data_IF_566753103220
#
_entry.id   IF_566753103220
#
_cell.length_a   1.000
_cell.length_b   1.000
_cell.length_c   1.000
_cell.angle_alpha   90.00
_cell.angle_beta   90.00
_cell.angle_gamma   90.00
#
_symmetry.space_group_name_H-M   'P 1'
#
loop_
_entity.id
_entity.type
_entity.pdbx_description
1 polymer ?
#
# COMPACT_ATOMS: atom_id res chain seq x y z
N UNK A 1 22.65 42.99 -37.93
CA UNK A 1 21.72 43.21 -38.15
C UNK A 1 20.99 42.02 -38.42
N UNK A 2 20.61 40.95 -37.38
CA UNK A 2 20.31 39.90 -37.71
C UNK A 2 18.44 39.53 -37.51
N UNK A 3 18.25 39.07 -38.68
CA UNK A 3 16.66 39.38 -38.79
C UNK A 3 16.41 38.14 -37.89
N UNK A 4 15.55 38.39 -36.62
CA UNK A 4 14.99 37.54 -36.19
C UNK A 4 13.60 37.21 -36.28
N UNK A 5 13.61 35.37 -37.35
CA UNK A 5 12.79 35.18 -38.30
C UNK A 5 11.84 34.54 -36.52
N UNK A 6 10.51 35.25 -36.58
CA UNK A 6 9.24 35.21 -35.79
C UNK A 6 9.01 33.44 -35.82
N UNK A 7 9.03 32.79 -35.11
CA UNK A 7 8.42 31.66 -35.21
C UNK A 7 6.86 31.55 -35.57
N UNK A 8 6.46 30.45 -36.66
CA UNK A 8 5.65 30.73 -37.32
C UNK A 8 4.45 29.85 -35.77
N UNK A 9 3.61 30.62 -35.89
CA UNK A 9 2.59 29.91 -34.70
C UNK A 9 1.90 29.56 -36.06
N UNK A 10 1.92 27.82 -35.57
CA UNK A 10 1.19 26.69 -35.84
C UNK A 10 0.17 27.09 -35.13
N UNK A 11 -1.15 27.10 -35.94
CA UNK A 11 -2.80 27.18 -35.95
C UNK A 11 -3.02 25.33 -35.74
N UNK A 12 -2.98 24.80 -34.11
CA UNK A 12 -2.97 23.38 -33.79
C UNK A 12 -4.25 23.19 -34.56
N UNK A 13 -4.86 22.51 -35.47
CA UNK A 13 -6.30 22.43 -36.17
C UNK A 13 -6.83 20.87 -34.87
N UNK A 14 -7.54 21.32 -34.01
CA UNK A 14 -7.77 19.61 -33.35
C UNK A 14 -8.45 18.55 -34.18
N UNK A 15 -7.89 17.64 -33.70
CA UNK A 15 -8.04 15.84 -34.73
C UNK A 15 -7.33 16.01 -36.00
N UNK A 16 -6.06 16.84 -35.97
CA UNK A 16 -5.74 16.57 -37.30
C UNK A 16 -4.88 15.05 -37.11
N UNK A 17 -5.59 14.01 -37.69
CA UNK A 17 -4.69 12.92 -37.70
C UNK A 17 -3.26 11.85 -38.21
N UNK A 18 -2.67 12.91 -38.93
CA UNK A 18 -1.46 13.11 -39.45
C UNK A 18 -0.63 13.27 -38.50
N UNK A 19 -0.71 14.23 -37.82
CA UNK A 19 0.03 14.96 -36.14
C UNK A 19 -0.25 14.35 -35.37
N UNK A 20 -1.29 13.50 -35.16
CA UNK A 20 -1.73 12.66 -34.00
C UNK A 20 -1.01 10.89 -34.37
N UNK A 21 -1.13 10.49 -35.40
CA UNK A 21 -0.20 9.28 -35.73
C UNK A 21 1.39 9.42 -35.72
N UNK A 22 1.81 10.42 -36.56
CA UNK A 22 3.35 10.28 -36.85
C UNK A 22 4.01 11.49 -36.82
N UNK A 23 3.23 12.47 -36.91
CA UNK A 23 3.81 14.34 -36.67
C UNK A 23 5.00 14.62 -37.79
N UNK A 24 6.05 14.81 -37.65
CA UNK A 24 7.16 15.17 -39.02
C UNK A 24 8.04 14.12 -38.87
N UNK A 25 7.57 13.15 -38.45
CA UNK A 25 8.49 11.75 -38.18
C UNK A 25 8.35 11.28 -39.54
N UNK A 26 9.88 10.30 -40.24
CA UNK A 26 9.66 9.77 -41.14
C UNK A 26 9.07 7.94 -40.80
N UNK A 27 8.73 7.10 -41.65
CA UNK A 27 8.45 6.21 -41.02
C UNK A 27 9.74 5.46 -40.64
N UNK A 28 10.86 5.62 -41.27
CA UNK A 28 11.80 5.08 -40.44
C UNK A 28 12.44 5.31 -39.35
N UNK A 29 11.39 6.11 -38.80
CA UNK A 29 11.61 6.23 -37.41
C UNK A 29 10.85 5.48 -36.64
N UNK A 30 10.23 4.70 -36.70
CA UNK A 30 9.54 3.40 -35.99
C UNK A 30 10.07 2.11 -35.91
N UNK A 31 11.08 2.31 -36.90
CA UNK A 31 12.03 1.60 -37.10
C UNK A 31 13.05 1.20 -35.54
N UNK A 32 13.56 2.76 -35.42
CA UNK A 32 14.39 3.01 -34.61
C UNK A 32 13.16 3.04 -33.24
N UNK A 33 12.26 3.54 -33.05
CA UNK A 33 11.23 3.73 -31.81
C UNK A 33 11.54 1.76 -31.35
N UNK A 34 11.09 1.16 -32.05
CA UNK A 34 10.93 -0.45 -32.20
C UNK A 34 12.22 -0.86 -31.33
N UNK A 35 13.00 -0.32 -31.75
CA UNK A 35 14.66 -0.85 -30.80
C UNK A 35 15.09 -0.20 -29.86
N UNK A 36 14.61 0.90 -29.78
CA UNK A 36 14.57 1.59 -28.38
C UNK A 36 14.12 1.03 -27.90
N UNK A 37 12.77 0.76 -28.23
CA UNK A 37 11.96 -0.05 -26.76
C UNK A 37 12.46 -1.68 -26.65
N UNK A 38 12.78 -2.51 -27.67
CA UNK A 38 13.73 -3.62 -27.05
C UNK A 38 14.87 -3.74 -26.17
N UNK A 39 15.24 -2.28 -26.78
CA UNK A 39 16.62 -2.14 -25.58
C UNK A 39 16.25 -1.62 -24.08
N UNK A 40 15.15 -0.94 -23.94
CA UNK A 40 14.80 -0.43 -23.00
C UNK A 40 13.94 -1.46 -21.94
N UNK A 41 13.15 -2.19 -22.54
CA UNK A 41 12.62 -3.70 -22.31
C UNK A 41 13.71 -4.93 -21.48
N UNK A 42 14.26 -4.73 -22.60
CA UNK A 42 16.04 -6.10 -21.95
C UNK A 42 16.68 -5.22 -20.75
N UNK A 43 17.09 -3.73 -20.60
CA UNK A 43 17.24 -2.62 -19.52
C UNK A 43 16.68 -3.27 -18.55
N UNK A 44 15.24 -3.17 -18.35
CA UNK A 44 14.49 -2.99 -16.83
C UNK A 44 14.54 -4.27 -16.67
N UNK A 45 14.31 -5.69 -17.86
CA UNK A 45 14.17 -6.70 -17.31
C UNK A 45 15.50 -7.62 -16.71
N UNK A 46 16.48 -6.97 -17.61
CA UNK A 46 17.75 -7.65 -16.63
C UNK A 46 18.46 -6.94 -15.57
N UNK A 47 17.50 -5.42 -15.26
CA UNK A 47 18.20 -4.75 -13.90
C UNK A 47 16.62 -5.43 -12.58
N UNK A 48 15.16 -6.02 -13.01
CA UNK A 48 14.47 -6.55 -12.33
C UNK A 48 15.16 -8.30 -12.16
N UNK A 49 15.84 -8.87 -13.03
CA UNK A 49 15.61 -10.24 -12.86
C UNK A 49 17.58 -10.12 -12.09
N UNK A 50 18.56 -8.84 -11.64
CA UNK A 50 19.94 -9.05 -11.14
C UNK A 50 19.25 -8.18 -9.67
N UNK A 51 17.84 -7.57 -9.60
CA UNK A 51 17.49 -7.53 -8.55
C UNK A 51 17.24 -8.32 -7.47
N UNK A 52 16.54 -10.12 -7.84
CA UNK A 52 16.75 -10.67 -6.72
C UNK A 52 14.95 -11.20 -7.13
N UNK A 53 14.69 -12.39 -6.42
CA UNK A 53 13.34 -13.22 -6.08
C UNK A 53 12.02 -12.27 -5.45
N UNK A 54 12.21 -11.52 -4.97
CA UNK A 54 11.35 -11.13 -4.57
C UNK A 54 9.88 -11.08 -5.24
N UNK A 55 8.87 -11.60 -4.53
CA UNK A 55 7.58 -11.71 -5.09
C UNK A 55 7.36 -10.34 -5.47
N UNK A 56 6.73 -9.97 -6.48
CA UNK A 56 5.58 -8.63 -6.93
C UNK A 56 4.92 -8.08 -5.83
N UNK A 57 4.10 -8.73 -5.22
CA UNK A 57 2.72 -8.78 -3.68
C UNK A 57 3.78 -8.16 -2.65
N UNK A 58 4.80 -8.27 -2.53
CA UNK A 58 5.72 -7.59 -1.39
C UNK A 58 6.81 -6.81 -1.56
N UNK A 59 6.70 -5.68 -2.12
CA UNK A 59 7.36 -4.67 -3.03
C UNK A 59 7.10 -3.64 -2.05
N UNK A 60 8.41 -3.43 -1.17
CA UNK A 60 8.70 -2.07 -0.09
C UNK A 60 8.48 -1.07 -0.80
N UNK A 61 8.21 0.28 -0.31
CA UNK A 61 8.34 1.39 -0.21
C UNK A 61 9.90 1.82 -1.36
N UNK A 62 10.88 1.45 -1.18
CA UNK A 62 12.00 1.84 -1.57
C UNK A 62 12.34 1.01 -2.71
N UNK A 63 11.85 -0.27 -3.02
CA UNK A 63 11.83 -0.71 -4.10
C UNK A 63 10.44 -0.32 -5.15
N UNK A 64 9.32 0.15 -4.96
CA UNK A 64 7.96 1.17 -5.98
C UNK A 64 9.12 2.13 -6.35
N UNK A 65 9.95 2.69 -5.80
CA UNK A 65 10.48 4.12 -5.86
C UNK A 65 11.69 4.12 -7.28
N UNK A 66 12.28 2.99 -6.85
CA UNK A 66 13.12 1.75 -7.70
C UNK A 66 12.48 2.02 -9.35
N UNK A 67 11.24 1.04 -9.04
CA UNK A 67 10.92 0.28 -10.36
C UNK A 67 9.87 1.69 -11.16
N UNK A 68 9.49 2.92 -9.84
CA UNK A 68 8.97 3.89 -10.80
C UNK A 68 10.05 4.78 -11.60
N UNK A 69 11.20 4.80 -11.21
CA UNK A 69 12.39 5.80 -11.47
C UNK A 69 13.13 4.87 -13.49
N UNK A 70 13.41 3.22 -12.87
CA UNK A 70 13.39 2.83 -14.29
C UNK A 70 12.43 3.35 -14.99
N UNK A 71 10.87 2.62 -14.77
CA UNK A 71 9.75 3.08 -15.60
C UNK A 71 10.05 4.63 -16.60
N UNK A 72 10.37 5.33 -15.79
CA UNK A 72 10.59 6.75 -16.59
C UNK A 72 11.47 7.11 -17.32
N UNK A 73 12.90 6.45 -16.98
CA UNK A 73 14.40 6.22 -17.92
C UNK A 73 13.99 5.48 -19.10
N UNK A 74 13.02 4.07 -18.66
CA UNK A 74 13.01 3.95 -19.78
C UNK A 74 11.81 4.31 -21.03
N UNK A 75 10.81 4.94 -20.55
CA UNK A 75 9.89 5.90 -21.25
C UNK A 75 10.80 6.69 -22.05
N UNK A 76 11.44 7.47 -21.65
CA UNK A 76 12.21 8.99 -22.33
C UNK A 76 12.68 8.18 -23.38
N UNK A 77 13.44 7.53 -23.41
CA UNK A 77 14.18 6.81 -24.38
C UNK A 77 13.51 5.85 -25.15
N UNK A 78 12.32 5.34 -25.08
CA UNK A 78 11.67 5.21 -26.19
C UNK A 78 11.32 6.04 -26.99
N UNK A 79 10.75 7.20 -26.47
CA UNK A 79 9.45 7.75 -27.35
C UNK A 79 10.85 9.33 -27.54
N UNK A 80 11.74 9.59 -26.48
CA UNK A 80 12.53 10.74 -27.14
C UNK A 80 13.57 10.86 -27.98
N UNK A 81 13.48 10.96 -29.41
CA UNK A 81 15.12 10.93 -30.26
C UNK A 81 16.14 11.60 -30.34
N UNK A 82 15.71 12.71 -29.22
CA UNK A 82 17.36 13.29 -28.93
C UNK A 82 17.87 12.51 -27.72
N UNK A 83 17.10 11.73 -26.78
CA UNK A 83 17.82 10.76 -25.94
C UNK A 83 18.74 9.83 -26.19
N UNK A 84 20.13 9.92 -26.03
CA UNK A 84 21.00 8.68 -26.74
C UNK A 84 21.24 7.21 -25.71
N UNK A 85 21.12 6.32 -26.21
CA UNK A 85 21.55 5.16 -25.91
C UNK A 85 22.17 5.09 -24.53
N UNK A 86 23.32 5.71 -24.84
CA UNK A 86 24.63 5.58 -23.72
C UNK A 86 24.61 5.94 -22.51
N UNK A 87 23.48 7.52 -22.43
CA UNK A 87 23.40 8.14 -21.04
C UNK A 87 22.45 6.79 -20.22
N UNK A 88 21.51 6.73 -21.27
CA UNK A 88 20.24 5.93 -20.68
C UNK A 88 20.69 4.41 -19.30
N UNK A 89 21.89 3.94 -20.85
CA UNK A 89 22.74 2.50 -19.99
C UNK A 89 23.13 3.03 -18.45
N UNK A 90 23.96 4.38 -18.73
CA UNK A 90 24.57 4.84 -17.55
C UNK A 90 23.82 5.03 -16.18
N UNK A 91 22.22 5.54 -16.67
CA UNK A 91 21.47 5.26 -15.71
C UNK A 91 20.83 4.51 -15.11
N UNK A 92 20.59 3.75 -15.88
CA UNK A 92 20.53 1.88 -15.24
C UNK A 92 21.82 1.29 -14.60
N UNK A 93 22.40 1.55 -14.94
CA UNK A 93 23.92 0.52 -14.41
C UNK A 93 23.89 1.42 -12.98
N UNK A 94 23.87 2.83 -13.30
CA UNK A 94 24.30 3.49 -11.61
C UNK A 94 22.86 3.53 -10.19
N UNK A 95 21.65 3.17 -11.40
CA UNK A 95 20.29 2.39 -10.62
C UNK A 95 20.68 1.00 -10.03
N UNK A 96 21.23 0.26 -10.67
CA UNK A 96 21.58 -0.64 -10.35
C UNK A 96 22.57 -1.08 -9.26
N UNK A 97 23.71 0.42 -9.58
CA UNK A 97 24.63 -0.15 -8.32
C UNK A 97 24.07 0.70 -6.94
N UNK A 98 23.36 1.57 -7.41
CA UNK A 98 22.71 2.33 -6.22
C UNK A 98 21.80 1.09 -5.24
N UNK A 99 21.06 0.40 -5.70
CA UNK A 99 19.82 -0.79 -5.42
C UNK A 99 21.02 -1.69 -4.62
N UNK A 100 21.62 -1.79 -4.87
CA UNK A 100 22.65 -2.95 -4.83
C UNK A 100 23.46 -2.73 -3.46
N UNK A 101 23.74 -1.42 -3.13
CA UNK A 101 24.33 -0.68 -1.89
C UNK A 101 23.21 -0.53 -1.20
N UNK A 102 21.95 -0.12 -1.82
CA UNK A 102 21.36 0.15 -0.40
C UNK A 102 20.62 -1.34 0.62
N UNK A 103 20.41 -2.36 -0.71
CA UNK A 103 20.30 -3.53 -0.20
C UNK A 103 21.09 -4.32 0.73
N UNK A 104 22.41 -4.26 0.51
CA UNK A 104 23.47 -4.45 0.89
C UNK A 104 23.97 -3.87 2.31
N UNK A 105 23.31 -2.29 2.35
CA UNK A 105 23.28 -1.48 3.73
C UNK A 105 22.26 -2.63 5.09
N UNK A 106 20.77 -2.39 4.40
CA UNK A 106 19.86 -3.47 4.96
C UNK A 106 20.24 -4.44 5.96
N UNK A 107 21.21 -5.19 4.87
CA UNK A 107 21.40 -6.62 5.18
C UNK A 107 22.22 -6.47 6.45
N UNK A 108 23.18 -5.34 6.47
CA UNK A 108 24.08 -5.37 7.34
C UNK A 108 23.45 -4.17 8.71
N UNK A 109 22.44 -3.65 8.48
CA UNK A 109 21.87 -2.80 9.36
C UNK A 109 20.72 -2.66 9.88
N UNK A 110 20.04 -3.64 10.90
CA UNK A 110 18.85 -3.65 11.48
C UNK A 110 18.30 -2.16 11.33
N UNK A 111 19.40 -1.26 12.22
CA UNK A 111 18.66 0.32 12.04
C UNK A 111 18.45 0.91 10.87
N UNK A 112 19.14 0.51 9.64
CA UNK A 112 19.08 1.57 8.69
C UNK A 112 17.94 0.11 7.73
N UNK A 113 17.61 -1.02 7.63
CA UNK A 113 16.62 -1.24 7.27
C UNK A 113 15.05 -1.16 7.99
N UNK A 114 15.35 -0.65 9.10
CA UNK A 114 14.28 -0.06 9.78
C UNK A 114 13.88 1.54 9.06
N UNK A 115 14.70 1.87 8.82
CA UNK A 115 14.81 3.11 8.73
C UNK A 115 14.28 3.19 7.12
N UNK A 116 14.42 2.51 6.08
CA UNK A 116 13.44 2.10 5.12
C UNK A 116 12.59 2.06 4.96
N UNK A 117 12.29 0.98 5.28
CA UNK A 117 11.19 -0.17 5.29
C UNK A 117 10.40 0.55 5.93
N UNK A 118 10.79 0.59 7.22
CA UNK A 118 10.03 0.57 8.56
C UNK A 118 10.10 -0.67 9.58
N UNK A 119 9.21 -0.82 10.40
CA UNK A 119 9.28 -1.98 11.39
C UNK A 119 7.80 -2.39 11.22
N UNK A 120 7.36 -3.62 11.59
CA UNK A 120 5.96 -4.24 11.77
C UNK A 120 5.66 -4.37 13.00
N UNK A 121 4.47 -3.80 12.97
CA UNK A 121 3.37 -2.85 14.21
C UNK A 121 2.37 -3.94 14.73
N UNK A 122 2.77 -4.06 15.58
CA UNK A 122 1.49 -4.92 16.76
C UNK A 122 0.55 -3.76 16.33
N UNK A 123 -0.88 -4.02 15.55
CA UNK A 123 -2.27 -3.36 15.68
C UNK A 123 -3.37 -4.24 16.50
N UNK A 124 -3.09 -5.35 16.59
CA UNK A 124 -4.10 -5.77 17.79
C UNK A 124 -3.81 -7.06 18.65
N UNK A 125 -3.92 -6.63 19.50
CA UNK A 125 -3.02 -7.53 20.36
C UNK A 125 -4.32 -8.04 21.79
N UNK A 126 -4.84 -9.23 21.93
CA UNK A 126 -5.51 -10.01 22.98
C UNK A 126 -6.92 -9.69 22.37
N UNK A 127 -7.42 -9.91 21.15
CA UNK A 127 -8.60 -9.19 20.61
C UNK A 127 -8.79 -7.91 20.60
N UNK A 128 -8.01 -6.89 21.22
CA UNK A 128 -8.49 -5.67 21.31
C UNK A 128 -7.46 -4.62 20.61
N UNK A 129 -7.46 -3.23 19.78
CA UNK A 129 -6.50 -2.54 19.33
C UNK A 129 -5.43 -1.70 19.86
N UNK A 130 -4.41 -1.93 19.55
CA UNK A 130 -3.54 -1.19 20.26
C UNK A 130 -3.45 0.27 19.55
N UNK A 131 -4.07 1.31 20.51
CA UNK A 131 -4.35 2.31 19.77
C UNK A 131 -3.10 3.73 19.41
N UNK A 132 -2.32 3.53 20.22
CA UNK A 132 -1.20 3.97 20.39
C UNK A 132 -0.31 3.93 18.88
N UNK A 133 -0.20 2.44 18.50
CA UNK A 133 0.56 1.93 17.14
C UNK A 133 -0.56 2.13 16.06
N UNK A 134 -1.99 2.61 16.40
CA UNK A 134 -2.78 2.58 15.31
C UNK A 134 -2.24 4.26 14.99
N UNK A 135 -2.69 4.82 15.76
CA UNK A 135 -1.82 6.38 15.61
C UNK A 135 -0.94 7.20 15.49
N UNK A 136 0.31 6.21 15.44
CA UNK A 136 1.25 6.69 14.49
C UNK A 136 1.43 6.14 13.20
N UNK A 137 0.02 4.54 12.55
CA UNK A 137 0.59 4.57 11.07
C UNK A 137 -0.45 5.71 10.17
N UNK A 138 -1.12 6.31 11.12
CA UNK A 138 -1.94 7.16 10.14
C UNK A 138 -3.16 6.18 9.55
N UNK A 139 -3.22 4.84 9.64
CA UNK A 139 -4.37 4.03 9.35
C UNK A 139 -5.54 4.31 9.76
N UNK A 140 -6.69 4.51 8.84
CA UNK A 140 -8.02 4.56 8.99
C UNK A 140 -8.73 3.28 9.59
N UNK A 141 -9.69 3.27 10.50
CA UNK A 141 -10.20 2.25 11.15
C UNK A 141 -10.69 1.23 10.04
N UNK A 142 -11.50 2.20 9.50
CA UNK A 142 -12.42 1.16 7.89
C UNK A 142 -11.28 0.33 7.23
N UNK A 143 -10.15 0.75 6.63
CA UNK A 143 -9.39 0.24 6.02
C UNK A 143 -8.40 -0.81 6.76
N UNK A 144 -8.44 -0.90 8.39
CA UNK A 144 -7.99 -1.83 8.91
C UNK A 144 -9.14 -3.02 9.20
N UNK A 145 -10.60 -2.48 9.30
CA UNK A 145 -11.36 -3.47 9.55
C UNK A 145 -11.40 -3.87 7.39
N UNK A 146 -11.50 -3.39 6.92
CA UNK A 146 -11.19 -4.33 5.40
C UNK A 146 -10.37 -5.61 5.75
N UNK A 147 -9.09 -5.00 5.51
CA UNK A 147 -8.44 -6.51 6.11
C UNK A 147 -8.57 -7.06 6.93
N UNK A 148 -8.51 -7.27 7.85
CA UNK A 148 -9.20 -8.35 8.55
C UNK A 148 -10.82 -9.32 7.88
N UNK A 149 -11.42 -8.75 7.49
CA UNK A 149 -12.77 -8.86 6.67
C UNK A 149 -12.02 -9.98 5.33
N UNK A 150 -10.83 -9.37 4.62
CA UNK A 150 -10.10 -10.37 3.98
C UNK A 150 -9.62 -11.47 4.18
N UNK A 151 -9.10 -11.18 5.32
CA UNK A 151 -8.42 -12.70 6.06
C UNK A 151 -9.65 -13.39 6.70
N UNK A 152 -10.78 -13.61 6.51
CA UNK A 152 -11.98 -14.28 6.95
C UNK A 152 -12.35 -13.63 8.58
N UNK A 153 -11.59 -12.70 9.31
CA UNK A 153 -12.59 -11.91 10.49
C UNK A 153 -13.50 -12.06 10.22
N UNK A 154 -14.41 -12.01 11.42
CA UNK A 154 -15.90 -11.82 11.72
C UNK A 154 -15.96 -11.08 12.91
N UNK A 155 -15.03 -11.28 13.76
CA UNK A 155 -14.88 -10.10 14.85
C UNK A 155 -13.10 -9.97 16.08
N UNK A 156 -12.99 -8.98 16.34
CA UNK A 156 -11.90 -8.98 16.90
C UNK A 156 -11.11 -10.12 18.35
N UNK A 157 -12.17 -10.88 18.52
CA UNK A 157 -12.20 -11.96 19.95
C UNK A 157 -11.77 -13.03 19.12
N UNK A 158 -11.48 -13.04 18.05
CA UNK A 158 -10.83 -14.39 17.00
C UNK A 158 -9.30 -14.59 16.97
N UNK A 159 -8.85 -12.76 17.15
CA UNK A 159 -7.42 -12.55 16.98
C UNK A 159 -6.83 -12.45 18.04
N UNK A 160 -6.04 -12.99 18.37
CA UNK A 160 -4.69 -13.38 19.89
C UNK A 160 -3.75 -12.21 18.95
N UNK A 161 -2.95 -12.04 18.01
CA UNK A 161 -2.31 -10.79 17.30
C UNK A 161 -2.58 -10.76 16.56
N UNK A 162 -2.78 -9.34 15.76
CA UNK A 162 -2.05 -8.84 14.50
C UNK A 162 -1.27 -7.80 14.41
N UNK A 163 -0.25 -8.57 13.19
CA UNK A 163 0.83 -7.53 12.90
C UNK A 163 0.73 -7.03 11.40
N UNK A 164 1.01 -5.20 11.74
CA UNK A 164 0.85 -4.87 10.44
C UNK A 164 2.49 -5.14 9.68
N UNK A 165 2.46 -5.21 8.80
CA UNK A 165 3.93 -5.46 8.26
C UNK A 165 4.46 -4.11 7.18
N UNK A 166 5.81 -4.40 6.80
CA UNK A 166 5.98 -3.31 6.32
C UNK A 166 5.55 -2.98 5.16
N UNK A 167 4.99 -3.61 4.43
CA UNK A 167 4.03 -3.85 2.89
C UNK A 167 2.46 -3.51 2.83
N UNK A 168 2.33 -3.50 3.97
CA UNK A 168 0.58 -2.64 4.52
C UNK A 168 -0.03 -4.33 4.50
N UNK A 169 0.48 -5.39 4.63
CA UNK A 169 0.04 -6.54 4.40
C UNK A 169 -0.23 -6.77 6.30
N UNK A 170 -1.83 -7.48 6.51
CA UNK A 170 -1.64 -8.15 8.15
C UNK A 170 -1.69 -9.36 8.20
N UNK A 171 -0.23 -9.59 9.10
CA UNK A 171 -0.45 -11.13 9.97
C UNK A 171 -1.09 -11.07 10.83
N UNK A 172 -2.18 -12.45 10.75
CA UNK A 172 -2.76 -13.07 11.65
C UNK A 172 -2.56 -14.25 12.64
N UNK A 173 -2.74 -13.74 13.80
CA UNK A 173 -2.21 -15.08 14.78
C UNK A 173 -3.76 -15.61 15.65
N UNK A 174 -4.30 -16.79 15.34
CA UNK A 174 -6.04 -16.46 15.88
C UNK A 174 -5.95 -17.50 17.11
N UNK A 175 -7.17 -17.31 17.83
CA UNK A 175 -7.14 -18.04 19.11
C UNK A 175 -7.46 -19.71 18.68
N UNK A 176 -7.17 -20.44 19.20
CA UNK A 176 -7.98 -22.00 18.78
C UNK A 176 -9.71 -21.80 19.65
N UNK A 177 -10.57 -22.64 18.68
CA UNK A 177 -11.79 -22.26 18.68
C UNK A 177 -12.21 -22.40 20.41
N UNK A 178 -11.90 -22.85 21.45
CA UNK A 178 -12.29 -23.28 22.60
C UNK A 178 -11.93 -21.26 23.02
N UNK A 179 -10.77 -20.99 23.15
CA UNK A 179 -10.29 -19.46 23.60
C UNK A 179 -10.84 -18.73 22.88
N UNK A 180 -11.73 -18.86 21.77
CA UNK A 180 -12.38 -17.25 21.00
C UNK A 180 -13.39 -16.95 22.31
N UNK A 181 -12.48 -15.17 22.40
CA UNK A 181 -13.63 -13.90 23.55
C UNK A 181 -14.57 -13.38 22.70
N UNK A 182 -15.31 -13.10 23.36
CA UNK A 182 -15.97 -11.59 22.91
C UNK A 182 -15.35 -11.35 22.16
N UNK A 183 -15.69 -10.25 20.92
CA UNK A 183 -15.00 -9.17 20.34
C UNK A 183 -15.95 -8.44 19.59
N UNK A 184 -15.53 -7.42 18.89
CA UNK A 184 -15.93 -6.17 18.50
C UNK A 184 -16.11 -6.77 16.86
N UNK A 185 -17.50 -6.40 16.31
CA UNK A 185 -17.54 -6.88 14.98
C UNK A 185 -16.55 -5.91 13.76
N UNK A 186 -16.47 -6.72 13.13
CA UNK A 186 -15.28 -6.20 11.73
C UNK A 186 -16.22 -5.68 10.28
N UNK A 187 -17.52 -6.29 10.38
CA UNK A 187 -18.46 -6.10 9.68
C UNK A 187 -18.70 -4.51 8.93
N UNK A 188 -19.16 -4.14 7.76
CA UNK A 188 -19.08 -2.96 7.56
C UNK A 188 -20.97 -2.70 8.65
N UNK A 189 -21.72 -1.33 8.92
CA UNK A 189 -22.44 -0.91 9.35
C UNK A 189 -23.78 -0.88 8.95
N UNK A 190 -23.51 -1.73 7.63
CA UNK A 190 -24.68 -2.13 7.26
C UNK A 190 -25.25 -3.35 7.82
N UNK A 191 -23.78 -4.23 8.42
CA UNK A 191 -24.24 -5.95 9.02
C UNK A 191 -23.75 -5.50 9.97
N UNK A 192 -23.57 -4.17 11.17
CA UNK A 192 -22.99 -4.10 12.57
C UNK A 192 -23.95 -2.71 13.03
N UNK A 193 -24.79 -2.58 13.71
CA UNK A 193 -25.33 -1.65 14.83
C UNK A 193 -24.60 -0.94 15.90
N UNK A 194 -24.49 0.06 15.73
CA UNK A 194 -23.20 0.99 16.61
C UNK A 194 -24.32 2.12 17.76
N UNK A 195 -24.26 2.30 18.57
CA UNK A 195 -25.33 3.08 19.57
C UNK A 195 -24.26 3.35 20.75
N UNK A 196 -25.15 5.18 21.31
CA UNK A 196 -24.19 5.43 22.52
C UNK A 196 -25.39 4.97 24.03
N UNK A 197 -26.50 4.36 23.49
CA UNK A 197 -27.07 4.35 24.60
C UNK A 197 -27.72 2.34 24.14
N UNK A 198 -27.72 1.78 25.21
CA UNK A 198 -27.28 0.47 25.09
C UNK A 198 -29.12 -0.10 24.76
N UNK A 199 -29.39 -0.60 23.87
CA UNK A 199 -31.10 -0.83 23.38
C UNK A 199 -31.35 -2.34 24.81
N UNK A 200 -30.36 -2.73 24.79
CA UNK A 200 -30.39 -3.89 26.19
C UNK A 200 -29.35 -4.11 27.04
N UNK A 201 -29.79 -4.51 27.70
CA UNK A 201 -28.73 -4.99 29.22
C UNK A 201 -27.94 -6.24 28.04
N UNK A 202 -26.41 -6.20 27.95
CA UNK A 202 -25.94 -7.04 27.71
C UNK A 202 -24.37 -7.08 27.77
N UNK A 203 -23.02 -7.73 26.72
CA UNK A 203 -22.07 -7.32 26.50
C UNK A 203 -21.69 -6.68 25.49
N UNK A 204 -21.02 -5.95 25.20
CA UNK A 204 -21.15 -4.89 24.33
C UNK A 204 -19.45 -4.51 24.15
N UNK A 205 -19.59 -4.24 22.83
CA UNK A 205 -17.60 -4.17 22.50
C UNK A 205 -17.70 -2.41 22.20
N UNK A 206 -16.46 -1.83 22.99
CA UNK A 206 -16.10 -0.57 22.05
C UNK A 206 -15.43 0.06 21.30
N UNK A 207 -16.36 0.92 20.03
CA UNK A 207 -16.10 0.82 18.51
C UNK A 207 -14.75 1.38 18.48
N UNK A 208 -13.96 2.23 19.06
CA UNK A 208 -12.74 2.48 19.39
C UNK A 208 -11.93 1.81 19.67
N UNK A 209 -11.94 0.69 20.77
CA UNK A 209 -10.45 -0.23 20.95
C UNK A 209 -10.81 -1.55 21.05
N UNK A 210 -11.98 -1.93 20.74
CA UNK A 210 -12.69 -3.31 21.24
C UNK A 210 -12.94 -3.50 22.43
N UNK A 211 -12.46 -3.09 23.78
CA UNK A 211 -12.74 -4.21 24.83
C UNK A 211 -14.07 -4.10 25.24
N UNK A 212 -14.40 -4.79 25.71
CA UNK A 212 -15.97 -5.41 25.65
C UNK A 212 -15.94 -5.09 26.95
N UNK A 213 -17.61 -5.09 27.37
CA UNK A 213 -17.90 -3.93 28.93
C UNK A 213 -19.55 -4.49 28.56
N UNK A 214 -19.89 -4.98 30.07
CA UNK A 214 -21.36 -5.05 29.95
C UNK A 214 -22.24 -3.52 29.99
N UNK A 215 -23.14 -3.18 29.81
CA UNK A 215 -23.63 -1.57 29.80
C UNK A 215 -25.31 -2.01 29.69
N UNK A 216 -25.55 -1.70 30.47
CA UNK A 216 -27.21 -1.70 30.74
C UNK A 216 -28.40 -1.12 29.86
N UNK A 217 -29.41 -1.62 29.77
CA UNK A 217 -30.15 -0.79 29.25
C UNK A 217 -30.55 0.72 29.77
N UNK A 218 -30.07 1.41 28.55
CA UNK A 218 -31.19 3.00 28.28
C UNK A 218 -29.66 3.93 28.62
N UNK A 219 -28.73 3.11 29.55
CA UNK A 219 -27.62 3.97 30.18
C UNK A 219 -26.22 4.37 29.01
N UNK A 220 -25.98 5.71 29.33
CA UNK A 220 -24.82 6.14 28.56
C UNK A 220 -23.27 5.65 29.38
N UNK A 221 -22.90 4.63 28.57
CA UNK A 221 -21.47 4.37 29.12
C UNK A 221 -20.30 5.10 28.70
N UNK A 222 -18.87 5.18 29.17
CA UNK A 222 -17.78 5.58 28.84
C UNK A 222 -16.60 4.43 28.55
N UNK A 223 -16.03 4.03 27.65
CA UNK A 223 -15.34 2.94 27.76
C UNK A 223 -14.09 3.01 28.76
N UNK A 224 -14.20 2.27 29.68
CA UNK A 224 -12.93 2.42 30.76
C UNK A 224 -11.81 2.20 30.27
N UNK A 225 -11.46 1.73 29.15
CA UNK A 225 -10.01 1.69 28.32
C UNK A 225 -9.76 2.99 27.52
N UNK A 226 -10.19 3.64 26.60
CA UNK A 226 -10.25 4.66 25.65
C UNK A 226 -11.23 6.30 26.01
N UNK A 227 -12.15 5.77 27.31
CA UNK A 227 -13.34 6.87 27.40
C UNK A 227 -14.10 7.23 26.11
N UNK A 228 -14.16 6.32 24.85
CA UNK A 228 -14.83 6.81 23.63
C UNK A 228 -15.98 6.35 24.42
N UNK A 229 -17.74 6.57 23.94
CA UNK A 229 -19.00 6.56 24.24
C UNK A 229 -20.02 5.61 23.27
N UNK A 230 -19.23 5.15 22.23
CA UNK A 230 -19.94 4.23 21.16
C UNK A 230 -19.53 3.13 21.39
N UNK A 231 -20.94 2.44 21.15
CA UNK A 231 -20.76 0.34 21.06
C UNK A 231 -20.93 -0.01 20.53
N UNK A 232 -20.97 -1.37 19.98
CA UNK A 232 -21.37 -2.34 19.06
C UNK A 232 -22.11 -3.65 19.99
N UNK A 233 -22.56 -4.57 19.70
CA UNK A 233 -23.10 -5.80 20.73
C UNK A 233 -21.82 -6.93 19.76
N UNK A 234 -21.26 -7.45 21.60
CA UNK A 234 -19.93 -8.16 21.09
C UNK A 234 -20.28 -9.48 20.86
N UNK A 235 -19.49 -9.97 19.59
CA UNK A 235 -19.80 -11.25 18.78
C UNK A 235 -18.63 -11.92 19.37
N UNK A 236 -19.28 -13.57 19.20
CA UNK A 236 -18.37 -14.83 19.76
C UNK A 236 -18.65 -16.13 18.90
N UNK A 237 -18.83 -15.73 17.70
CA UNK A 237 -18.68 -16.72 16.91
C UNK A 237 -17.31 -17.36 16.60
N UNK A 238 -17.18 -18.50 16.37
CA UNK A 238 -16.11 -19.36 16.24
C UNK A 238 -15.90 -19.00 15.08
N UNK A 239 -14.78 -19.48 14.23
CA UNK A 239 -14.03 -19.78 13.10
C UNK A 239 -14.60 -20.96 12.03
N UNK A 240 -14.94 -21.03 11.67
CA UNK A 240 -15.06 -22.12 10.51
C UNK A 240 -13.90 -22.63 9.87
N UNK A 241 -13.17 -23.22 9.81
CA UNK A 241 -12.30 -24.00 9.12
C UNK A 241 -12.54 -24.47 7.62
#
# INVERSE_FOLDING_TARGET
LSTFKKPKEVMMSPFDIQRMLIDEFPLSFLLEVGLRTVFAFLAVFLFLKSSGRRGIRQLSLFELVVILTLGSAAGDVTFYHDVPLLPVTVVFLTLLLLYRTIVLMMTKSKKFEAWIDGLPVTVINHGLYELESLGKLNIASSELLMELRQQGVEHLGQVRLGIMETDGDISLYFYDNEDVRPGLSVLPLEHRMEFKKAPASALYCCVNCGSSQTVHKEQESRCSRCDHDTWSAALSTKRCR
#
